data_IF_851285558643
#
_entry.id   IF_851285558643
#
_cell.length_a   1.000
_cell.length_b   1.000
_cell.length_c   1.000
_cell.angle_alpha   90.00
_cell.angle_beta   90.00
_cell.angle_gamma   90.00
#
_symmetry.space_group_name_H-M   'P 1'
#
loop_
_entity.id
_entity.type
_entity.pdbx_description
1 polymer ?
#
# COMPACT_ATOMS: atom_id res chain seq x y z
N UNK A 1 -20.73 5.88 -7.73
CA UNK A 1 -19.62 5.16 -7.43
C UNK A 1 -18.57 6.07 -7.57
N UNK A 2 -17.98 6.11 -6.73
CA UNK A 2 -17.06 6.93 -6.84
C UNK A 2 -15.45 5.64 -7.70
N UNK A 3 -14.41 6.29 -8.22
CA UNK A 3 -13.57 5.62 -9.04
C UNK A 3 -12.18 5.59 -8.44
N UNK A 4 -11.73 4.72 -8.19
CA UNK A 4 -10.59 3.95 -7.85
C UNK A 4 -9.68 5.88 -8.67
N UNK A 5 -8.80 6.15 -7.74
CA UNK A 5 -7.53 7.06 -8.25
C UNK A 5 -6.37 6.61 -8.64
N UNK A 6 -6.42 5.25 -8.08
CA UNK A 6 -4.97 4.79 -8.54
C UNK A 6 -5.25 3.49 -9.84
N UNK A 7 -4.21 4.08 -10.80
CA UNK A 7 -4.00 3.08 -12.24
C UNK A 7 -2.94 2.59 -12.37
N UNK A 8 -2.73 2.30 -13.77
CA UNK A 8 -1.40 1.58 -14.34
C UNK A 8 -0.34 2.73 -14.14
N UNK A 9 -0.49 4.16 -14.16
CA UNK A 9 0.32 4.77 -14.46
C UNK A 9 0.77 5.66 -12.64
N UNK A 10 0.25 5.06 -12.15
CA UNK A 10 0.32 5.51 -10.29
C UNK A 10 1.47 5.03 -10.00
N UNK A 11 2.26 5.88 -9.38
CA UNK A 11 3.99 5.14 -9.15
C UNK A 11 3.54 5.03 -7.81
N UNK A 12 4.20 3.33 -7.08
CA UNK A 12 4.34 3.76 -5.65
C UNK A 12 5.56 3.42 -5.47
N UNK A 13 6.23 3.94 -3.92
CA UNK A 13 7.00 3.39 -2.85
C UNK A 13 6.55 2.98 -1.78
N UNK A 14 7.98 2.11 -0.85
CA UNK A 14 7.64 1.81 0.32
C UNK A 14 8.41 1.25 1.06
N UNK A 15 8.15 1.81 2.37
CA UNK A 15 9.94 1.93 3.43
C UNK A 15 10.52 0.78 3.30
N UNK A 16 9.94 -0.38 3.34
CA UNK A 16 10.70 -2.08 3.18
C UNK A 16 9.86 -2.85 2.54
N UNK A 17 10.31 -4.03 2.65
CA UNK A 17 9.37 -5.17 2.44
C UNK A 17 10.29 -6.30 2.94
N UNK A 18 9.44 -7.14 3.78
CA UNK A 18 9.57 -8.43 5.13
C UNK A 18 10.83 -9.32 4.15
N UNK A 19 11.73 -9.31 5.03
CA UNK A 19 12.75 -9.97 4.43
C UNK A 19 13.42 -9.62 3.11
N UNK A 20 13.28 -8.66 2.58
CA UNK A 20 13.60 -8.25 1.42
C UNK A 20 12.94 -9.01 0.15
N UNK A 21 12.11 -9.76 0.34
CA UNK A 21 11.25 -10.87 -0.69
C UNK A 21 10.28 -10.25 -1.36
N UNK A 22 10.51 -9.40 -2.07
CA UNK A 22 10.07 -8.61 -3.28
C UNK A 22 8.69 -9.65 -3.73
N UNK A 23 9.06 -10.88 -3.78
CA UNK A 23 8.54 -12.10 -4.80
C UNK A 23 7.45 -12.51 -3.75
N UNK A 24 6.92 -12.64 -2.56
CA UNK A 24 5.81 -12.75 -1.76
C UNK A 24 5.49 -12.06 -1.36
N UNK A 25 6.50 -11.00 -1.04
CA UNK A 25 5.92 -9.53 0.22
C UNK A 25 5.44 -8.43 -0.29
N UNK A 26 6.02 -8.10 -2.18
CA UNK A 26 6.09 -6.44 -2.57
C UNK A 26 4.88 -5.95 -2.85
N UNK A 27 5.18 -4.95 -2.94
CA UNK A 27 4.54 -3.74 -3.42
C UNK A 27 3.23 -3.75 -4.54
N UNK A 28 3.55 -4.89 -5.12
CA UNK A 28 2.37 -4.81 -6.04
C UNK A 28 1.28 -5.81 -5.75
N UNK A 29 1.50 -6.63 -4.86
CA UNK A 29 0.58 -6.99 -4.14
C UNK A 29 -0.96 -6.08 -3.17
N UNK A 30 -0.35 -4.80 -3.30
CA UNK A 30 -1.24 -3.99 -2.52
C UNK A 30 -2.33 -3.53 -3.56
N UNK A 31 -2.07 -3.66 -4.76
CA UNK A 31 -2.85 -3.38 -6.43
C UNK A 31 -3.41 -4.97 -7.22
N UNK A 32 -2.64 -6.15 -6.66
CA UNK A 32 -3.38 -7.05 -7.89
C UNK A 32 -5.08 -7.79 -7.48
N UNK A 33 -5.60 -7.15 -6.84
CA UNK A 33 -7.24 -7.43 -6.43
C UNK A 33 -7.26 -8.51 -5.54
N UNK A 34 -5.95 -9.29 -4.99
CA UNK A 34 -6.26 -10.71 -4.34
C UNK A 34 -6.58 -10.28 -2.70
N UNK A 35 -7.63 -11.33 -2.25
CA UNK A 35 -7.52 -10.95 -0.66
C UNK A 35 -6.43 -11.84 0.07
N UNK A 36 -5.84 -12.69 -0.76
CA UNK A 36 -4.92 -13.29 -0.14
C UNK A 36 -2.94 -13.17 0.18
N UNK A 37 -3.01 -12.11 -0.57
CA UNK A 37 -1.68 -11.42 -0.93
C UNK A 37 -1.70 -9.98 -0.36
N UNK A 38 -0.88 -9.78 -0.07
CA UNK A 38 -0.56 -8.41 0.47
C UNK A 38 1.29 -7.77 0.19
N UNK A 39 0.97 -6.58 0.72
CA UNK A 39 2.82 -5.98 0.97
C UNK A 39 2.57 -6.12 2.19
N UNK A 40 4.05 -6.49 3.09
CA UNK A 40 4.43 -6.81 3.76
C UNK A 40 5.72 -5.82 4.21
N UNK A 41 6.09 -5.25 5.27
CA UNK A 41 7.16 -4.62 5.95
C UNK A 41 8.08 -5.15 6.25
N UNK A 42 8.91 -4.88 6.53
CA UNK A 42 9.93 -5.87 8.15
C UNK A 42 9.30 -4.97 9.30
N UNK A 43 10.07 -5.37 10.18
CA UNK A 43 9.58 -4.85 11.65
C UNK A 43 10.11 -3.21 11.71
N UNK A 44 9.68 -2.26 12.55
CA UNK A 44 10.00 -1.06 12.57
C UNK A 44 9.19 0.01 13.14
N UNK A 45 9.48 0.91 13.24
CA UNK A 45 8.20 2.14 13.22
C UNK A 45 7.88 3.06 12.32
N UNK A 46 7.07 3.77 12.18
CA UNK A 46 6.84 4.37 10.66
C UNK A 46 6.81 3.98 9.36
N UNK A 47 6.68 2.53 9.12
CA UNK A 47 6.44 1.92 7.82
C UNK A 47 5.50 2.74 6.69
N UNK A 48 5.78 2.89 5.76
CA UNK A 48 5.22 3.72 5.11
C UNK A 48 4.98 3.17 3.51
N UNK A 49 3.84 3.92 2.77
CA UNK A 49 3.40 4.02 1.61
C UNK A 49 3.45 4.80 0.82
N UNK A 50 4.27 5.35 -0.37
CA UNK A 50 3.86 6.72 -0.54
C UNK A 50 3.24 6.22 -2.30
N UNK A 51 2.05 7.35 -2.66
CA UNK A 51 1.56 7.30 -4.02
C UNK A 51 1.81 8.33 -4.60
N UNK A 52 2.19 8.22 -6.08
CA UNK A 52 2.16 9.17 -6.91
C UNK A 52 1.33 9.32 -8.29
N UNK A 53 0.20 10.23 -8.18
CA UNK A 53 -0.38 9.99 -9.51
C UNK A 53 0.06 11.12 -10.65
N UNK A 54 0.02 10.70 -11.43
CA UNK A 54 0.68 11.01 -12.81
C UNK A 54 -0.43 12.64 -13.33
N UNK A 55 -1.02 13.03 -12.35
CA UNK A 55 -1.47 14.19 -12.41
C UNK A 55 -2.16 14.41 -11.04
N UNK A 56 -2.39 15.92 -10.27
CA UNK A 56 -3.00 16.28 -9.47
C UNK A 56 -4.45 15.70 -9.40
N UNK A 57 -4.96 15.15 -8.14
CA UNK A 57 -5.80 14.19 -7.80
C UNK A 57 -6.75 14.81 -7.03
N UNK A 58 -7.84 14.70 -6.56
CA UNK A 58 -8.46 14.95 -5.55
C UNK A 58 -9.05 13.89 -4.89
N UNK A 59 -8.79 13.15 -3.70
CA UNK A 59 -8.73 12.51 -2.94
C UNK A 59 -10.42 12.00 -1.82
N UNK A 60 -11.06 11.72 -2.04
CA UNK A 60 -12.36 11.88 -1.17
C UNK A 60 -12.49 11.14 -0.12
N UNK A 61 -11.72 9.74 -0.09
CA UNK A 61 -11.75 8.02 0.51
C UNK A 61 -10.90 7.60 0.78
N UNK A 62 -9.83 7.27 1.48
CA UNK A 62 -8.73 6.01 1.39
C UNK A 62 -9.36 5.18 1.94
N UNK A 63 -8.92 3.25 1.31
CA UNK A 63 -9.43 2.77 2.18
C UNK A 63 -7.77 1.44 1.86
N UNK A 64 -8.16 1.03 3.27
CA UNK A 64 -7.02 0.47 3.65
C UNK A 64 -7.41 -1.01 3.94
N UNK A 65 -6.85 -2.16 3.77
CA UNK A 65 -7.18 -3.44 4.02
C UNK A 65 -6.36 -4.62 4.56
N UNK A 66 -6.28 -4.82 5.65
CA UNK A 66 -4.64 -5.59 6.25
C UNK A 66 -5.42 -6.90 6.28
N UNK A 67 -4.05 -8.09 6.31
CA UNK A 67 -4.04 -8.92 6.36
C UNK A 67 -4.21 -9.55 7.67
N UNK A 68 -5.15 -10.61 8.31
CA UNK A 68 -5.22 -10.47 9.82
C UNK A 68 -3.77 -11.23 10.55
N UNK A 69 -3.50 -10.89 11.28
CA UNK A 69 -2.43 -11.11 12.05
C UNK A 69 -2.03 -10.10 13.32
N UNK A 70 -1.19 -9.39 12.37
CA UNK A 70 -0.77 -8.06 13.09
C UNK A 70 -0.92 -6.56 12.30
N UNK A 71 -1.03 -5.35 12.21
CA UNK A 71 -1.25 -4.14 11.64
C UNK A 71 -0.46 -3.08 12.62
N UNK A 72 -0.65 -1.87 11.46
CA UNK A 72 -0.11 -0.75 12.88
C UNK A 72 -1.23 -0.45 13.58
N UNK A 73 -1.02 -0.44 14.90
CA UNK A 73 -2.24 0.59 15.33
C UNK A 73 -2.59 1.92 15.53
N UNK A 74 -1.79 2.55 14.53
CA UNK A 74 -1.88 4.21 14.11
C UNK A 74 -1.59 4.16 13.06
N UNK A 75 -2.11 4.85 12.01
CA UNK A 75 -1.93 5.14 10.81
C UNK A 75 -2.31 7.14 10.81
N UNK A 76 -1.45 7.28 9.76
CA UNK A 76 -1.27 8.61 9.56
C UNK A 76 -1.05 9.24 8.29
N UNK A 77 -2.11 10.23 7.50
CA UNK A 77 -2.02 10.58 6.23
C UNK A 77 -1.01 11.77 6.08
N UNK A 78 -0.07 11.85 5.31
CA UNK A 78 0.82 13.06 5.21
C UNK A 78 0.90 13.52 3.61
#
# INVERSE_FOLDING_TARGET
MAASLICKNTQSRVSSVLNRDVKQFGKKFMFDGSEETCWNSDQGECQWVLLEFPMPVRMSELKLQFQGGFSGQSCKLE
#
